data_IF_859547923397
#
_entry.id   IF_859547923397
#
_cell.length_a   1.000
_cell.length_b   1.000
_cell.length_c   1.000
_cell.angle_alpha   90.00
_cell.angle_beta   90.00
_cell.angle_gamma   90.00
#
_symmetry.space_group_name_H-M   'P 1'
#
loop_
_entity.id
_entity.type
_entity.pdbx_description
1 polymer ?
#
# COMPACT_ATOMS: atom_id res chain seq x y z
N UNK A 1 -8.03 -14.64 1.08
CA UNK A 1 -6.38 -15.11 0.10
C UNK A 1 -5.41 -13.98 0.80
N UNK A 2 -4.30 -14.13 0.91
CA UNK A 2 -3.37 -13.47 1.21
C UNK A 2 -2.71 -12.81 -0.30
N UNK A 3 -2.76 -11.12 -0.55
CA UNK A 3 -2.62 -10.28 -1.49
C UNK A 3 -1.39 -9.93 -0.93
N UNK A 4 -0.13 -9.71 -2.25
CA UNK A 4 0.49 -8.69 -2.33
C UNK A 4 0.50 -7.58 -3.20
N UNK A 5 0.89 -6.43 -2.78
CA UNK A 5 0.40 -5.29 -3.73
C UNK A 5 2.20 -4.87 -3.77
N UNK A 6 2.95 -4.51 -4.61
CA UNK A 6 3.52 -4.23 -5.28
C UNK A 6 3.67 -2.51 -5.72
N UNK A 7 4.00 -2.20 -4.99
CA UNK A 7 4.39 -0.96 -4.99
C UNK A 7 5.98 -0.10 -5.65
N UNK A 8 5.67 0.05 -6.86
CA UNK A 8 6.84 0.65 -7.56
C UNK A 8 7.59 2.09 -7.86
N UNK A 9 8.71 2.40 -7.94
CA UNK A 9 8.82 4.00 -8.44
C UNK A 9 10.51 3.67 -8.79
N UNK A 10 10.66 5.30 -9.37
CA UNK A 10 11.93 4.62 -9.95
C UNK A 10 13.24 4.74 -9.56
N UNK A 11 13.08 4.79 -8.12
CA UNK A 11 14.66 4.56 -7.34
C UNK A 11 14.59 2.80 -6.44
N UNK A 12 13.17 2.62 -6.30
CA UNK A 12 12.84 1.34 -5.62
C UNK A 12 11.35 0.57 -5.79
N UNK A 13 11.51 -0.01 -4.84
CA UNK A 13 9.59 -0.99 -4.35
C UNK A 13 9.97 -1.14 -3.17
N UNK A 14 8.15 -1.35 -2.68
CA UNK A 14 8.03 -1.97 -1.65
C UNK A 14 6.95 -2.94 -1.82
N UNK A 15 6.75 -3.90 -1.02
CA UNK A 15 5.74 -4.98 -1.15
C UNK A 15 4.84 -5.23 0.16
N UNK A 16 3.74 -4.93 -0.26
CA UNK A 16 2.70 -4.73 0.74
C UNK A 16 1.61 -6.00 0.62
N UNK A 17 1.74 -6.47 1.95
CA UNK A 17 1.42 -7.75 2.20
C UNK A 17 -0.09 -7.46 3.24
N UNK A 18 -1.31 -8.11 2.59
CA UNK A 18 -2.20 -8.21 3.29
C UNK A 18 -3.14 -9.25 3.20
N UNK A 19 -4.05 -9.58 4.28
CA UNK A 19 -5.17 -10.94 4.43
C UNK A 19 -5.97 -10.16 3.52
N UNK A 20 -7.57 -10.59 2.63
CA UNK A 20 -8.26 -10.84 1.95
C UNK A 20 -9.33 -11.75 2.11
N UNK A 21 -10.50 -11.30 2.14
CA UNK A 21 -11.72 -12.17 2.27
C UNK A 21 -11.23 -13.19 1.11
N UNK A 22 -11.54 -14.32 0.46
CA UNK A 22 -12.03 -14.91 -1.11
C UNK A 22 -12.73 -15.08 -1.30
N UNK A 23 -13.64 -14.43 -1.52
CA UNK A 23 -15.05 -13.65 -2.26
C UNK A 23 -14.49 -12.29 -2.72
N UNK A 24 -13.33 -11.71 -2.56
CA UNK A 24 -13.31 -10.33 -2.71
C UNK A 24 -12.88 -10.32 -3.87
N UNK A 25 -14.00 -9.07 -4.71
CA UNK A 25 -14.36 -8.31 -6.06
C UNK A 25 -13.15 -8.35 -6.55
N UNK A 26 -13.03 -7.89 -7.76
CA UNK A 26 -11.98 -7.19 -8.44
C UNK A 26 -11.70 -6.20 -7.75
N UNK A 27 -13.01 -5.41 -7.76
CA UNK A 27 -12.83 -3.49 -7.27
C UNK A 27 -12.70 -3.18 -6.13
N UNK A 28 -12.53 -4.78 -5.19
CA UNK A 28 -12.21 -4.35 -3.54
C UNK A 28 -10.73 -4.15 -3.86
N UNK A 29 -10.19 -5.35 -4.46
CA UNK A 29 -8.46 -5.82 -4.66
C UNK A 29 -8.23 -4.10 -5.32
N UNK A 30 -8.53 -4.14 -5.74
CA UNK A 30 -8.14 -2.32 -6.61
C UNK A 30 -8.14 -1.55 -5.65
N UNK A 31 -9.10 -0.78 -4.90
CA UNK A 31 -9.62 -0.53 -3.69
C UNK A 31 -8.06 -0.42 -2.76
N UNK A 32 -8.17 -1.51 -1.93
CA UNK A 32 -6.97 -2.37 -1.33
C UNK A 32 -5.85 -2.16 -1.67
N UNK A 33 -5.48 -2.10 -2.96
CA UNK A 33 -4.01 -1.43 -3.75
C UNK A 33 -3.89 -0.48 -3.38
N UNK A 34 -4.84 0.34 -3.97
CA UNK A 34 -4.98 2.05 -4.17
C UNK A 34 -4.84 2.50 -2.86
N UNK A 35 -5.39 2.43 -1.62
CA UNK A 35 -5.23 2.33 -0.51
C UNK A 35 -3.93 2.08 -0.11
N UNK A 36 -3.14 0.92 -0.21
CA UNK A 36 -1.72 0.67 -0.21
C UNK A 36 -0.91 1.29 -0.45
N UNK A 37 -1.01 1.98 -1.64
CA UNK A 37 -0.30 3.21 -2.81
C UNK A 37 -0.44 4.04 -2.00
N UNK A 38 -1.41 4.38 -2.01
CA UNK A 38 -1.75 6.00 -1.24
C UNK A 38 -0.51 5.76 0.66
N UNK A 39 -0.78 4.80 0.97
CA UNK A 39 -0.04 4.86 2.24
C UNK A 39 1.20 4.67 2.50
N UNK A 40 1.74 4.18 1.19
CA UNK A 40 2.98 4.03 1.09
C UNK A 40 3.70 5.45 0.56
N UNK A 41 2.90 6.02 -0.29
CA UNK A 41 3.42 7.63 -1.38
C UNK A 41 3.38 8.17 -0.08
N UNK A 42 2.11 8.51 0.32
CA UNK A 42 1.26 9.52 1.30
C UNK A 42 2.96 9.46 2.05
N UNK A 43 3.58 9.78 2.35
CA UNK A 43 5.25 10.24 3.13
C UNK A 43 4.70 11.15 4.02
N UNK A 44 4.07 11.26 4.80
CA UNK A 44 4.51 11.97 6.25
C UNK A 44 5.82 12.27 6.20
N UNK A 45 6.70 13.18 6.38
CA UNK A 45 8.06 13.86 6.51
C UNK A 45 7.44 14.10 7.99
N UNK A 46 8.94 13.29 8.64
CA UNK A 46 9.47 14.03 10.11
C UNK A 46 10.58 14.58 9.90
N UNK A 47 10.44 16.29 10.92
CA UNK A 47 11.76 17.09 10.68
C UNK A 47 12.08 16.57 12.22
N UNK A 48 12.93 15.76 12.53
CA UNK A 48 13.35 15.52 14.00
C UNK A 48 13.12 14.44 14.70
N UNK A 49 12.19 13.57 14.12
CA UNK A 49 11.66 12.20 14.40
C UNK A 49 9.75 12.90 15.37
N UNK A 50 9.54 14.46 14.74
CA UNK A 50 8.20 14.79 14.82
C UNK A 50 7.66 14.66 13.71
N UNK A 51 6.39 13.61 13.56
CA UNK A 51 5.70 13.49 12.37
C UNK A 51 5.06 14.97 11.99
N UNK A 52 5.62 15.65 10.59
CA UNK A 52 4.85 16.87 10.01
C UNK A 52 2.79 16.62 10.13
#
# INVERSE_FOLDING_TARGET
MLITVHVEWPTGHEDVEFEMDDSATPEEIAEAAESAFFDVCNFGYSINGEQA
#
